data_IF_753409738260
#
_entry.id   IF_753409738260
#
_cell.length_a   1.000
_cell.length_b   1.000
_cell.length_c   1.000
_cell.angle_alpha   90.00
_cell.angle_beta   90.00
_cell.angle_gamma   90.00
#
_symmetry.space_group_name_H-M   'P 1'
#
loop_
_entity.id
_entity.type
_entity.pdbx_description
1 polymer ?
#
# COMPACT_ATOMS: atom_id res chain seq x y z
N UNK A 1 52.88 -7.91 27.76
CA UNK A 1 53.53 -8.51 26.02
C UNK A 1 53.26 -9.85 26.97
N UNK A 2 52.18 -10.34 26.26
CA UNK A 2 51.80 -11.71 26.73
C UNK A 2 53.07 -12.96 26.02
N UNK A 3 54.22 -13.65 26.76
CA UNK A 3 55.03 -14.31 26.05
C UNK A 3 54.19 -15.33 26.00
N UNK A 4 53.99 -15.70 24.57
CA UNK A 4 53.50 -16.83 23.43
C UNK A 4 54.82 -17.86 23.54
N UNK A 5 55.37 -18.32 24.69
CA UNK A 5 56.71 -18.71 25.09
C UNK A 5 56.92 -20.29 25.57
N UNK A 6 55.84 -20.02 26.50
CA UNK A 6 55.20 -20.75 27.66
C UNK A 6 54.11 -21.95 27.66
N UNK A 7 53.63 -22.30 25.80
CA UNK A 7 52.24 -22.48 25.58
C UNK A 7 52.80 -23.79 25.31
N UNK A 8 52.24 -24.91 25.86
CA UNK A 8 52.25 -26.49 24.78
C UNK A 8 52.05 -26.91 23.65
N UNK A 9 52.91 -27.37 22.79
CA UNK A 9 52.96 -27.16 21.15
C UNK A 9 51.36 -27.87 21.02
N UNK A 10 50.89 -28.33 21.48
CA UNK A 10 49.04 -28.93 21.29
C UNK A 10 47.67 -27.84 21.88
N UNK A 11 48.67 -27.03 22.16
CA UNK A 11 47.42 -25.22 22.48
C UNK A 11 47.92 -24.59 21.03
N UNK A 12 49.19 -24.50 20.96
CA UNK A 12 49.11 -23.97 19.40
C UNK A 12 48.61 -24.03 18.09
N UNK A 13 48.51 -25.98 17.91
CA UNK A 13 47.54 -26.22 16.82
C UNK A 13 46.32 -25.81 17.32
N UNK A 14 45.44 -25.78 18.25
CA UNK A 14 44.47 -25.60 18.71
C UNK A 14 44.47 -24.20 18.49
N UNK A 15 44.78 -23.56 18.75
CA UNK A 15 44.58 -21.39 18.67
C UNK A 15 44.78 -21.39 17.05
N UNK A 16 45.88 -22.41 16.70
CA UNK A 16 45.40 -21.99 14.90
C UNK A 16 44.31 -22.43 14.34
N UNK A 17 43.46 -23.43 14.89
CA UNK A 17 42.15 -23.88 13.95
C UNK A 17 41.50 -22.88 14.67
N UNK A 18 40.97 -22.60 16.12
CA UNK A 18 39.73 -21.96 16.85
C UNK A 18 39.65 -20.94 16.17
N UNK A 19 40.67 -19.90 15.82
CA UNK A 19 40.59 -18.87 15.19
C UNK A 19 39.70 -18.67 13.93
N UNK A 20 40.24 -19.22 13.17
CA UNK A 20 39.35 -19.62 12.20
C UNK A 20 38.14 -19.86 12.03
N UNK A 21 37.99 -20.77 13.16
CA UNK A 21 36.31 -21.26 13.83
C UNK A 21 35.65 -20.45 14.38
N UNK A 22 36.26 -19.36 15.12
CA UNK A 22 35.53 -18.34 15.56
C UNK A 22 35.13 -17.06 14.51
N UNK A 23 36.06 -17.14 13.82
CA UNK A 23 35.72 -15.76 12.55
C UNK A 23 34.73 -16.07 12.05
N UNK A 24 34.67 -17.94 11.35
CA UNK A 24 33.19 -18.53 10.61
C UNK A 24 32.11 -18.22 11.61
N UNK A 25 32.12 -18.83 12.63
CA UNK A 25 30.91 -18.70 13.56
C UNK A 25 30.68 -17.22 13.37
N UNK A 26 31.28 -15.90 13.47
CA UNK A 26 31.21 -14.21 13.71
C UNK A 26 30.47 -14.52 12.08
N UNK A 27 30.93 -14.52 10.98
CA UNK A 27 30.43 -14.57 9.95
C UNK A 27 29.33 -15.04 9.73
N UNK A 28 28.74 -16.39 9.95
CA UNK A 28 27.64 -16.77 9.86
C UNK A 28 26.94 -16.17 10.66
N UNK A 29 26.80 -16.17 12.15
CA UNK A 29 25.77 -15.19 12.75
C UNK A 29 25.34 -14.47 12.51
N UNK A 30 26.39 -13.42 11.83
CA UNK A 30 26.10 -11.66 10.87
C UNK A 30 25.21 -12.22 9.92
N UNK A 31 25.73 -13.18 9.19
CA UNK A 31 24.87 -13.25 8.02
C UNK A 31 23.33 -13.77 7.80
N UNK A 32 22.83 -14.55 9.19
CA UNK A 32 22.00 -15.07 9.42
C UNK A 32 21.08 -14.22 9.87
N UNK A 33 21.23 -13.05 11.01
CA UNK A 33 20.75 -11.64 11.33
C UNK A 33 20.21 -10.85 10.58
N UNK A 34 21.50 -10.70 8.93
CA UNK A 34 21.04 -9.75 8.24
C UNK A 34 19.95 -10.93 7.37
N UNK A 35 19.72 -12.11 7.08
CA UNK A 35 18.91 -12.78 5.92
C UNK A 35 17.63 -12.38 6.85
N UNK A 36 17.46 -12.84 8.74
CA UNK A 36 16.74 -12.73 8.93
C UNK A 36 15.43 -11.57 8.83
N UNK A 37 16.12 -10.35 8.84
CA UNK A 37 16.06 -9.05 8.74
C UNK A 37 15.61 -8.86 7.27
N UNK A 38 16.32 -9.14 6.28
CA UNK A 38 15.78 -8.55 4.50
C UNK A 38 14.38 -9.62 4.62
N UNK A 39 14.34 -10.99 5.08
CA UNK A 39 13.08 -11.67 5.46
C UNK A 39 11.92 -10.87 5.59
N UNK A 40 11.92 -10.39 6.87
CA UNK A 40 11.15 -9.27 7.67
C UNK A 40 10.74 -8.34 6.46
N UNK A 41 11.89 -7.19 5.78
CA UNK A 41 11.59 -6.32 4.98
C UNK A 41 10.55 -6.67 4.01
N UNK A 42 11.37 -7.71 3.19
CA UNK A 42 10.20 -8.50 2.27
C UNK A 42 9.13 -8.48 2.46
N UNK A 43 8.50 -9.04 4.12
CA UNK A 43 6.81 -9.62 4.37
C UNK A 43 6.08 -7.98 4.40
N UNK A 44 7.11 -6.95 4.70
CA UNK A 44 6.39 -5.40 4.93
C UNK A 44 6.37 -4.80 3.30
N UNK A 45 7.14 -5.24 2.52
CA UNK A 45 7.34 -5.01 1.21
C UNK A 45 5.81 -5.68 0.79
N UNK A 46 5.39 -6.53 0.53
CA UNK A 46 4.49 -7.35 0.36
C UNK A 46 3.40 -6.97 0.89
N UNK A 47 3.40 -6.69 2.01
CA UNK A 47 1.78 -6.40 3.25
C UNK A 47 1.21 -4.71 2.11
N UNK A 48 2.69 -3.93 1.99
CA UNK A 48 2.33 -2.77 1.14
C UNK A 48 1.98 -2.52 -0.39
N UNK A 49 2.20 -3.82 -1.15
CA UNK A 49 1.80 -3.97 -2.56
C UNK A 49 0.43 -4.55 -2.33
N UNK A 50 -0.03 -5.33 -1.46
CA UNK A 50 -0.90 -5.81 -1.64
C UNK A 50 -1.93 -4.93 -1.17
N UNK A 51 -1.80 -3.96 -0.25
CA UNK A 51 -2.63 -2.91 0.11
C UNK A 51 -2.97 -1.70 -0.95
N UNK A 52 -1.32 -1.31 -1.39
CA UNK A 52 -1.03 -0.55 -2.62
C UNK A 52 -2.69 -1.28 -4.00
N UNK A 53 -2.17 -2.24 -4.15
CA UNK A 53 -3.43 -3.16 -5.08
C UNK A 53 -4.53 -3.07 -4.79
N UNK A 54 -5.35 -2.90 -3.42
CA UNK A 54 -6.61 -3.54 -2.95
C UNK A 54 -7.28 -1.89 -3.32
N UNK A 55 -5.96 -1.26 -2.73
CA UNK A 55 -6.59 0.84 -2.76
C UNK A 55 -7.12 0.93 -4.61
N UNK A 56 -6.02 0.67 -5.47
CA UNK A 56 -6.03 0.65 -7.09
C UNK A 56 -7.31 0.29 -7.28
N UNK A 57 -7.48 -1.23 -7.07
CA UNK A 57 -8.43 -2.08 -7.84
C UNK A 57 -9.86 -1.18 -7.55
N UNK A 58 -9.93 -0.59 -5.82
CA UNK A 58 -10.99 0.62 -5.50
C UNK A 58 -11.00 1.95 -6.57
N UNK A 59 -10.33 2.02 -6.34
CA UNK A 59 -9.67 3.58 -7.50
C UNK A 59 -10.57 3.31 -8.95
N UNK A 60 -10.25 1.97 -9.35
CA UNK A 60 -10.37 1.95 -10.94
C UNK A 60 -12.22 1.34 -10.77
N UNK A 61 -12.90 0.83 -9.81
CA UNK A 61 -14.43 1.01 -9.54
C UNK A 61 -14.71 2.57 -9.48
N UNK A 62 -14.10 3.01 -8.46
CA UNK A 62 -14.55 4.58 -8.30
C UNK A 62 -14.87 5.31 -9.22
N UNK A 63 -13.56 5.08 -10.77
CA UNK A 63 -13.41 6.08 -11.29
C UNK A 63 -14.45 5.42 -12.65
N UNK A 64 -15.37 4.37 -12.36
CA UNK A 64 -16.27 3.35 -13.57
C UNK A 64 -17.65 4.14 -13.16
N UNK A 65 -17.60 4.08 -11.40
CA UNK A 65 -18.62 4.72 -11.03
C UNK A 65 -18.63 6.43 -11.66
N UNK A 66 -18.16 7.08 -11.46
CA UNK A 66 -18.16 8.35 -11.83
C UNK A 66 -18.10 8.62 -13.09
N UNK A 67 -17.74 7.76 -14.26
CA UNK A 67 -18.00 7.92 -15.31
C UNK A 67 -19.56 7.90 -15.48
N UNK A 68 -20.10 6.73 -15.09
CA UNK A 68 -21.40 6.64 -15.44
C UNK A 68 -22.42 7.33 -14.35
N UNK A 69 -22.03 8.11 -13.91
CA UNK A 69 -22.77 9.07 -12.46
C UNK A 69 -22.67 10.12 -13.20
N UNK A 70 -21.65 10.53 -13.67
CA UNK A 70 -21.55 11.35 -15.34
C UNK A 70 -22.63 11.14 -16.26
N UNK A 71 -23.17 10.22 -16.58
CA UNK A 71 -23.71 9.88 -17.70
C UNK A 71 -25.24 9.76 -17.56
N UNK A 72 -25.06 9.59 -15.89
CA UNK A 72 -26.88 9.46 -15.34
C UNK A 72 -27.59 11.18 -15.01
N UNK A 73 -26.60 11.46 -14.51
CA UNK A 73 -26.74 13.26 -14.50
C UNK A 73 -26.60 13.84 -15.50
N UNK A 74 -25.69 13.62 -16.74
CA UNK A 74 -26.13 14.17 -17.55
C UNK A 74 -27.00 14.62 -18.24
N UNK A 75 -28.10 13.37 -18.35
CA UNK A 75 -28.96 13.09 -18.72
C UNK A 75 -30.80 13.61 -17.93
N UNK A 76 -30.04 14.25 -17.17
CA UNK A 76 -30.86 15.05 -15.88
C UNK A 76 -32.16 13.31 -15.11
N UNK A 77 -31.06 12.62 -14.80
CA UNK A 77 -31.62 11.26 -14.22
C UNK A 77 -32.52 10.60 -14.99
N UNK A 78 -32.45 10.63 -16.22
CA UNK A 78 -33.43 9.79 -17.11
C UNK A 78 -33.17 8.59 -18.04
N UNK A 79 -31.69 8.21 -18.05
CA UNK A 79 -31.35 7.34 -18.53
C UNK A 79 -29.91 7.07 -17.98
N UNK A 80 -29.67 5.67 -17.99
CA UNK A 80 -27.83 5.16 -17.45
C UNK A 80 -28.40 5.05 -15.87
N UNK A 81 -29.54 4.99 -15.40
CA UNK A 81 -29.41 4.74 -13.75
C UNK A 81 -29.18 3.02 -13.41
N UNK A 82 -29.61 2.56 -14.43
CA UNK A 82 -29.13 0.92 -14.15
C UNK A 82 -27.68 0.83 -14.35
N UNK A 83 -27.18 1.04 -14.98
CA UNK A 83 -25.67 0.73 -15.08
C UNK A 83 -25.49 1.42 -14.18
N UNK A 84 -25.19 2.45 -13.70
CA UNK A 84 -24.84 3.39 -12.02
C UNK A 84 -25.30 2.73 -11.00
N UNK A 85 -26.35 2.56 -10.79
CA UNK A 85 -26.62 1.18 -9.96
C UNK A 85 -25.80 -0.05 -9.67
N UNK A 86 -25.48 -0.89 -11.25
CA UNK A 86 -24.88 -1.72 -11.14
C UNK A 86 -23.29 -1.64 -10.57
N UNK A 87 -22.97 -0.55 -11.34
CA UNK A 87 -21.05 -0.56 -10.91
C UNK A 87 -21.39 0.43 -9.44
N UNK A 88 -22.25 0.80 -8.76
CA UNK A 88 -21.91 1.21 -7.67
C UNK A 88 -21.92 -0.03 -6.56
N UNK A 89 -22.81 -0.81 -6.52
CA UNK A 89 -22.64 -2.35 -6.02
C UNK A 89 -21.18 -2.95 -6.25
N UNK A 90 -20.38 -3.13 -7.93
CA UNK A 90 -19.26 -3.18 -7.59
C UNK A 90 -17.82 -2.50 -6.98
N UNK A 91 -18.66 -1.06 -6.98
CA UNK A 91 -17.13 -0.06 -6.02
C UNK A 91 -17.68 -0.49 -4.33
N UNK A 92 -19.10 -0.53 -4.01
CA UNK A 92 -19.12 -1.50 -2.71
C UNK A 92 -18.80 -2.80 -2.21
N UNK A 93 -18.56 -3.30 -3.43
CA UNK A 93 -18.14 -4.89 -2.97
C UNK A 93 -16.28 -4.55 -2.68
N UNK A 94 -15.62 -3.66 -4.00
CA UNK A 94 -14.45 -3.52 -3.65
C UNK A 94 -13.76 -2.97 -2.41
N UNK A 95 -14.86 -1.83 -1.98
CA UNK A 95 -14.61 -1.40 -0.56
C UNK A 95 -14.60 -1.73 0.60
N UNK A 96 -15.02 -2.88 0.03
CA UNK A 96 -15.68 -4.19 1.78
C UNK A 96 -13.80 -4.63 1.56
N UNK A 97 -13.49 -5.06 0.37
CA UNK A 97 -12.60 -5.55 0.66
C UNK A 97 -11.34 -5.03 1.16
N UNK A 98 -11.55 -3.30 0.59
CA UNK A 98 -10.10 -2.43 0.95
C UNK A 98 -10.57 -2.19 2.51
N UNK A 99 -11.31 -2.02 3.26
CA UNK A 99 -11.32 -1.80 4.55
C UNK A 99 -11.20 -3.25 5.39
N UNK A 100 -11.38 -4.53 5.11
CA UNK A 100 -10.82 -5.37 5.82
C UNK A 100 -9.14 -5.52 5.92
N UNK A 101 -8.77 -5.29 4.82
CA UNK A 101 -7.30 -4.99 4.68
C UNK A 101 -6.75 -3.98 5.12
N UNK A 102 -7.64 -2.68 5.16
CA UNK A 102 -7.10 -1.82 6.15
C UNK A 102 -7.54 -2.23 7.55
N UNK A 103 -8.34 -3.15 8.22
CA UNK A 103 -8.04 -3.17 9.43
C UNK A 103 -7.16 -4.12 9.78
N UNK A 104 -6.46 -5.12 8.91
CA UNK A 104 -5.66 -5.54 8.92
C UNK A 104 -4.26 -5.41 9.03
N UNK A 105 -3.63 -4.14 8.37
CA UNK A 105 -2.75 -3.56 8.15
C UNK A 105 -2.64 -2.31 9.07
N UNK A 106 -1.18 -2.87 9.46
CA UNK A 106 -0.60 -1.82 10.91
C UNK A 106 0.00 -0.49 9.85
N UNK A 107 -0.60 0.34 9.96
CA UNK A 107 -0.07 1.49 9.06
C UNK A 107 0.79 2.62 10.06
N UNK A 108 0.84 2.35 11.35
CA UNK A 108 1.48 2.93 12.56
C UNK A 108 2.76 2.32 12.33
N UNK A 109 3.38 1.07 11.70
CA UNK A 109 4.61 0.37 11.98
C UNK A 109 5.30 1.32 10.85
N UNK A 110 4.88 2.01 9.95
CA UNK A 110 5.23 2.68 8.93
C UNK A 110 5.85 4.43 9.05
N UNK A 111 5.19 4.66 10.06
CA UNK A 111 5.36 6.01 10.70
C UNK A 111 4.23 6.92 10.85
N UNK A 112 4.04 7.92 11.61
CA UNK A 112 2.97 9.04 11.40
C UNK A 112 2.41 9.64 10.29
N UNK A 113 3.08 10.16 9.63
CA UNK A 113 2.80 10.55 7.67
C UNK A 113 2.23 9.52 7.12
N UNK A 114 2.33 7.85 7.33
CA UNK A 114 1.80 7.38 6.50
C UNK A 114 0.09 6.74 7.23
N UNK A 115 0.46 6.94 8.46
CA UNK A 115 -1.20 6.34 9.12
C UNK A 115 -1.82 7.58 8.76
N UNK A 116 -1.36 9.15 9.29
CA UNK A 116 -2.11 9.81 8.48
C UNK A 116 -3.01 10.33 7.74
N UNK A 117 -2.10 9.61 6.42
CA UNK A 117 -2.70 9.38 5.32
C UNK A 117 -3.53 8.70 4.70
N UNK A 118 -3.14 7.09 5.33
CA UNK A 118 -3.78 6.07 5.42
C UNK A 118 -5.70 6.56 5.74
N UNK A 119 -5.64 6.88 7.40
CA UNK A 119 -6.63 7.27 8.10
C UNK A 119 -7.40 8.32 7.48
N UNK A 120 -7.08 9.18 6.76
CA UNK A 120 -7.35 10.65 5.95
C UNK A 120 -8.55 9.98 4.86
N UNK A 121 -7.25 9.05 4.04
CA UNK A 121 -7.90 8.34 2.88
C UNK A 121 -9.39 7.46 3.23
N UNK A 122 -9.50 6.47 4.45
CA UNK A 122 -10.57 5.92 5.05
C UNK A 122 -11.66 7.14 5.35
N UNK A 123 -11.17 7.92 5.92
CA UNK A 123 -12.57 8.64 6.69
C UNK A 123 -13.13 9.33 5.82
N UNK A 124 -12.64 9.75 4.53
CA UNK A 124 -13.11 10.30 3.20
C UNK A 124 -14.34 9.44 2.35
N UNK A 125 -13.88 8.03 2.65
CA UNK A 125 -14.95 7.24 2.32
C UNK A 125 -16.31 7.09 3.19
N UNK A 126 -16.32 7.70 4.36
CA UNK A 126 -17.59 7.93 5.08
C UNK A 126 -18.04 8.79 4.46
N UNK A 127 -18.09 9.28 3.24
CA UNK A 127 -18.61 10.85 2.58
C UNK A 127 -19.74 10.09 1.84
N UNK A 128 -19.09 8.89 0.97
CA UNK A 128 -19.75 8.41 0.00
C UNK A 128 -21.47 8.23 0.04
N UNK A 129 -21.97 7.73 1.09
CA UNK A 129 -23.43 7.77 0.87
C UNK A 129 -24.33 8.74 1.03
N UNK A 130 -22.97 9.98 1.25
CA UNK A 130 -23.92 11.02 1.22
C UNK A 130 -24.11 11.57 -0.33
N UNK A 131 -22.83 11.35 -0.84
CA UNK A 131 -22.18 11.79 -2.37
C UNK A 131 -23.68 10.91 -2.99
N UNK A 132 -23.76 10.04 -2.68
CA UNK A 132 -24.78 8.90 -3.83
C UNK A 132 -26.80 9.40 -3.54
N UNK A 133 -26.63 9.56 -1.96
CA UNK A 133 -27.90 10.27 -1.84
C UNK A 133 -27.98 11.78 -2.92
N UNK A 134 -27.05 12.43 -2.78
CA UNK A 134 -26.92 13.50 -3.42
C UNK A 134 -27.60 13.44 -5.01
N UNK A 135 -26.54 12.92 -5.72
CA UNK A 135 -26.93 12.00 -6.76
C UNK A 135 -28.64 11.37 -6.82
N UNK A 136 -28.96 10.57 -6.62
CA UNK A 136 -30.05 9.82 -6.85
C UNK A 136 -30.94 10.77 -6.81
N UNK A 137 -31.11 11.74 -5.83
CA UNK A 137 -31.99 13.08 -5.27
C UNK A 137 -32.11 14.10 -6.41
N UNK A 138 -30.48 13.92 -7.19
CA UNK A 138 -30.23 15.00 -8.37
C UNK A 138 -30.09 16.40 -7.67
N UNK A 139 -29.91 16.40 -6.39
CA UNK A 139 -29.60 17.94 -5.67
C UNK A 139 -28.03 18.09 -5.84
N UNK A 140 -27.52 17.46 -6.55
CA UNK A 140 -25.50 17.99 -7.06
C UNK A 140 -25.54 17.90 -8.68
N UNK A 141 -25.09 18.63 -9.15
CA UNK A 141 -24.53 19.26 -10.59
C UNK A 141 -23.85 18.01 -10.77
N UNK A 142 -23.35 17.32 -12.06
CA UNK A 142 -22.53 16.55 -12.49
C UNK A 142 -20.99 17.19 -12.14
N UNK A 143 -20.69 18.24 -12.93
CA UNK A 143 -19.62 18.77 -11.91
C UNK A 143 -19.42 18.23 -10.58
N UNK A 144 -19.46 18.62 -9.70
CA UNK A 144 -19.67 18.47 -8.16
C UNK A 144 -19.67 17.21 -7.79
N UNK A 145 -20.08 15.91 -8.56
CA UNK A 145 -21.01 14.76 -8.15
C UNK A 145 -19.23 14.16 -8.82
N UNK A 146 -18.46 14.49 -9.79
CA UNK A 146 -17.39 14.26 -10.27
C UNK A 146 -15.97 15.04 -9.64
N UNK A 147 -16.09 16.15 -9.08
CA UNK A 147 -15.24 16.32 -8.37
C UNK A 147 -14.89 15.90 -6.89
N UNK A 148 -16.19 15.10 -6.52
CA UNK A 148 -15.96 14.60 -5.43
C UNK A 148 -15.26 13.24 -5.35
N UNK A 149 -15.98 12.53 -6.41
CA UNK A 149 -15.12 11.13 -6.75
C UNK A 149 -13.67 11.37 -7.17
N UNK A 150 -13.30 12.57 -7.97
CA UNK A 150 -11.72 12.70 -7.67
C UNK A 150 -11.21 13.36 -6.85
N UNK A 151 -11.56 13.94 -5.82
CA UNK A 151 -10.67 13.90 -4.35
C UNK A 151 -10.60 12.95 -3.96
N UNK A 152 -11.52 12.04 -3.78
CA UNK A 152 -11.77 10.66 -3.05
C UNK A 152 -10.54 9.55 -3.67
N UNK A 153 -10.50 9.74 -4.99
CA UNK A 153 -9.68 8.86 -5.82
C UNK A 153 -8.00 9.48 -5.73
N UNK A 154 -8.00 10.62 -5.33
CA UNK A 154 -6.62 11.28 -5.52
C UNK A 154 -5.98 11.29 -3.81
N UNK A 155 -6.97 11.14 -3.42
CA UNK A 155 -6.22 10.76 -2.22
C UNK A 155 -6.12 9.10 -1.52
N UNK A 156 -6.80 8.51 -1.99
CA UNK A 156 -6.38 6.92 -2.59
C UNK A 156 -5.42 6.86 -3.19
N UNK A 157 -5.14 7.21 -4.03
CA UNK A 157 -3.55 7.40 -5.14
C UNK A 157 -2.03 7.76 -3.96
N UNK A 158 -2.65 9.15 -3.29
CA UNK A 158 -1.18 9.20 -2.74
C UNK A 158 -1.08 8.58 -1.56
N UNK A 159 -1.95 7.70 -1.24
CA UNK A 159 -1.37 6.37 -0.22
C UNK A 159 -0.46 5.84 -0.83
N UNK A 160 -0.84 5.15 -2.26
CA UNK A 160 -0.12 4.22 -3.27
C UNK A 160 1.24 4.55 -3.34
N UNK A 161 1.47 6.25 -3.55
CA UNK A 161 2.83 6.99 -4.07
C UNK A 161 3.00 6.61 -2.61
N UNK A 162 2.44 7.10 -1.35
CA UNK A 162 3.82 6.55 -0.19
C UNK A 162 4.16 5.55 -0.10
N UNK A 163 3.35 4.83 -0.20
CA UNK A 163 3.78 3.05 -0.10
C UNK A 163 4.71 3.02 -0.80
N UNK A 164 4.82 3.68 -2.45
CA UNK A 164 5.98 3.30 -3.08
C UNK A 164 7.44 4.08 -2.82
N UNK A 165 7.38 4.65 -1.95
CA UNK A 165 8.18 5.54 -1.56
C UNK A 165 8.72 4.94 -0.32
N UNK A 166 7.90 3.99 0.80
CA UNK A 166 8.93 3.19 1.92
C UNK A 166 9.17 1.91 1.31
N UNK A 167 8.97 1.28 0.12
CA UNK A 167 9.66 -0.37 0.00
C UNK A 167 11.10 0.30 0.17
N UNK A 168 11.92 -0.84 0.13
CA UNK A 168 12.98 -0.66 0.56
C UNK A 168 13.86 -1.39 -0.94
N UNK A 169 13.13 -1.94 -1.86
CA UNK A 169 13.27 -2.55 -3.44
C UNK A 169 13.22 -1.46 -4.08
N UNK A 170 14.19 -1.31 -4.72
CA UNK A 170 14.01 -0.18 -5.74
C UNK A 170 13.28 -0.72 -7.01
N UNK A 171 13.02 -1.90 -7.45
CA UNK A 171 12.03 -2.43 -8.53
C UNK A 171 10.88 -2.19 -8.18
N UNK A 172 10.46 -2.80 -6.87
CA UNK A 172 8.96 -2.42 -6.49
C UNK A 172 8.39 -0.74 -6.32
N UNK A 173 8.94 0.19 -5.89
CA UNK A 173 9.33 1.15 -5.95
C UNK A 173 8.82 1.95 -6.91
N UNK A 174 9.61 1.58 -7.94
CA UNK A 174 9.71 1.30 -9.39
C UNK A 174 8.26 1.12 -9.96
N UNK A 175 7.81 0.13 -9.76
CA UNK A 175 6.66 -0.68 -10.45
C UNK A 175 5.08 0.16 -9.85
N UNK A 176 5.28 0.31 -8.08
CA UNK A 176 4.15 0.79 -7.58
C UNK A 176 4.05 2.70 -8.26
N UNK A 177 5.11 2.92 -8.51
CA UNK A 177 5.48 4.57 -8.63
C UNK A 177 4.42 4.48 -10.17
N UNK A 178 5.10 3.71 -11.38
CA UNK A 178 4.55 3.64 -12.37
C UNK A 178 3.31 3.58 -12.56
N UNK A 179 2.29 2.42 -11.70
CA UNK A 179 1.09 1.85 -11.72
C UNK A 179 0.35 3.04 -10.82
N UNK A 180 0.85 3.87 -10.11
CA UNK A 180 0.05 4.91 -9.22
C UNK A 180 0.15 5.73 -10.21
N UNK A 181 1.04 6.28 -11.26
CA UNK A 181 1.21 7.42 -12.50
C UNK A 181 0.11 6.86 -13.70
N UNK A 182 -0.16 5.89 -13.43
CA UNK A 182 -0.45 4.96 -14.75
C UNK A 182 -2.02 5.71 -14.37
N UNK A 183 -2.40 5.34 -13.17
CA UNK A 183 -4.09 5.48 -12.55
C UNK A 183 -3.98 6.76 -12.53
N UNK A 184 -3.57 7.89 -12.16
CA UNK A 184 -3.48 9.07 -12.23
C UNK A 184 -3.83 9.77 -13.72
N UNK A 185 -3.13 9.37 -14.45
CA UNK A 185 -3.46 9.50 -15.97
C UNK A 185 -4.88 8.99 -16.71
N UNK A 186 -5.59 8.13 -15.73
CA UNK A 186 -6.94 7.56 -16.06
C UNK A 186 -8.05 8.29 -15.65
N UNK A 187 -7.55 9.47 -14.60
CA UNK A 187 -8.40 10.22 -14.14
C UNK A 187 -8.73 11.81 -15.15
#
# INVERSE_FOLDING_TARGET
MISLKNIKLSHKHLLLVLMPLLALLYFVTVEAINRAQLASEMADIKNLVNFSVAISDYVDELQKERAQTALFLGSGGQQFQQQMLTQRQASEASKATLLELFANFDTAQFGPEFEGLSTGAINNLSQLPAIHNQIDTLSVTSASAITSYSTITSQLLNVVAFSARLSSDGEISRLLTTYNLFLQIKE
#
